data_IF_190306885002
#
_entry.id   IF_190306885002
#
_cell.length_a   1.000
_cell.length_b   1.000
_cell.length_c   1.000
_cell.angle_alpha   90.00
_cell.angle_beta   90.00
_cell.angle_gamma   90.00
#
_symmetry.space_group_name_H-M   'P 1'
#
loop_
_entity.id
_entity.type
_entity.pdbx_description
1 polymer ?
#
# COMPACT_ATOMS: atom_id res chain seq x y z
N UNK A 1 11.34 37.39 31.72
CA UNK A 1 11.49 35.83 31.56
C UNK A 1 10.86 34.73 30.80
N UNK A 2 11.36 34.46 29.69
CA UNK A 2 11.01 33.18 29.40
C UNK A 2 9.60 32.91 28.95
N UNK A 3 9.50 33.06 27.31
CA UNK A 3 8.86 32.45 26.46
C UNK A 3 8.94 32.13 25.05
N UNK A 4 9.14 30.44 24.53
CA UNK A 4 9.86 29.87 23.67
C UNK A 4 8.79 29.93 23.11
N UNK A 5 8.57 30.46 21.89
CA UNK A 5 8.07 30.68 20.70
C UNK A 5 8.86 29.93 19.69
N UNK A 6 8.82 28.66 19.05
CA UNK A 6 9.64 28.36 17.67
C UNK A 6 8.66 27.88 17.01
N UNK A 7 7.90 28.45 16.49
CA UNK A 7 7.57 28.38 14.44
C UNK A 7 7.39 29.44 14.01
N UNK A 8 8.78 30.01 13.23
CA UNK A 8 8.60 30.24 11.41
C UNK A 8 9.76 31.20 11.48
N UNK A 9 10.17 30.62 10.41
CA UNK A 9 10.69 31.36 9.13
C UNK A 9 11.91 30.57 8.62
N UNK A 10 11.57 29.78 7.34
CA UNK A 10 13.30 30.43 6.36
C UNK A 10 12.35 29.84 4.75
N UNK A 11 12.32 30.58 3.57
CA UNK A 11 12.42 30.46 3.14
C UNK A 11 13.53 30.46 2.04
N UNK A 12 13.69 29.89 1.02
CA UNK A 12 14.48 30.00 -0.32
C UNK A 12 16.24 29.81 0.22
N UNK A 13 16.65 28.94 -0.42
CA UNK A 13 17.95 28.88 -0.88
C UNK A 13 18.87 27.26 -1.17
N UNK A 14 18.88 27.62 -2.44
CA UNK A 14 18.89 26.49 -3.48
C UNK A 14 20.31 26.20 -3.31
N UNK A 15 20.49 24.94 -2.51
CA UNK A 15 21.97 24.30 -2.48
C UNK A 15 21.53 22.64 -2.67
N UNK A 16 22.00 22.21 -3.80
CA UNK A 16 22.27 20.93 -4.12
C UNK A 16 23.55 20.31 -3.66
N UNK A 17 23.11 19.79 -2.40
CA UNK A 17 24.25 18.78 -2.03
C UNK A 17 23.49 17.53 -1.91
N UNK A 18 23.61 16.55 -2.61
CA UNK A 18 23.52 14.87 -2.66
C UNK A 18 24.27 14.67 -1.74
N UNK A 19 23.56 14.32 -0.13
CA UNK A 19 24.50 13.26 0.28
C UNK A 19 24.05 11.66 0.15
N UNK A 20 25.01 11.52 -0.99
CA UNK A 20 25.04 9.85 -1.25
C UNK A 20 25.63 9.46 0.10
N UNK A 21 24.60 8.79 1.53
CA UNK A 21 25.18 7.62 2.70
C UNK A 21 25.02 6.79 1.81
N UNK A 22 26.54 6.77 1.67
CA UNK A 22 27.13 5.48 1.10
C UNK A 22 26.79 4.09 2.55
N UNK A 23 25.83 3.79 2.51
CA UNK A 23 25.60 2.58 3.67
C UNK A 23 26.40 2.23 3.51
N UNK A 24 27.64 1.22 4.17
CA UNK A 24 28.58 0.61 4.18
C UNK A 24 27.95 -0.76 3.87
N UNK A 25 28.33 -1.35 2.60
CA UNK A 25 27.95 -3.03 2.72
C UNK A 25 28.63 -3.50 3.51
N UNK A 26 28.49 -4.02 4.43
CA UNK A 26 29.61 -4.67 5.52
C UNK A 26 29.17 -6.04 4.86
N UNK A 27 30.85 -6.68 4.25
CA UNK A 27 30.69 -7.12 3.34
C UNK A 27 30.50 -8.87 3.89
N UNK A 28 29.47 -9.58 3.68
CA UNK A 28 28.90 -10.90 4.12
C UNK A 28 30.58 -11.64 4.41
N UNK A 29 30.91 -12.49 5.79
CA UNK A 29 31.77 -13.58 5.39
C UNK A 29 31.64 -13.97 4.41
N UNK A 30 32.83 -14.51 3.73
CA UNK A 30 33.11 -15.39 2.51
C UNK A 30 32.37 -16.65 2.41
N UNK A 31 32.16 -17.20 3.80
CA UNK A 31 31.99 -18.30 3.78
C UNK A 31 30.04 -18.32 3.80
N UNK A 32 29.68 -17.43 4.12
CA UNK A 32 27.84 -17.09 4.15
C UNK A 32 27.99 -17.15 3.20
N UNK A 33 28.25 -16.06 1.92
CA UNK A 33 28.26 -16.30 0.55
C UNK A 33 28.14 -17.31 0.13
N UNK A 34 28.91 -18.03 0.07
CA UNK A 34 28.95 -19.52 -0.74
C UNK A 34 28.23 -20.78 -0.11
N UNK A 35 27.65 -20.26 1.12
CA UNK A 35 26.83 -21.27 1.57
C UNK A 35 25.13 -20.80 1.22
N UNK A 36 24.96 -19.63 0.67
CA UNK A 36 24.27 -19.09 0.32
C UNK A 36 23.52 -19.30 -0.71
N UNK A 37 25.33 -19.15 -1.89
CA UNK A 37 25.20 -19.52 -3.38
C UNK A 37 24.96 -21.27 -3.39
N UNK A 38 25.40 -22.00 -3.01
CA UNK A 38 24.92 -23.56 -2.68
C UNK A 38 23.56 -24.23 -2.50
N UNK A 39 23.19 -22.74 -1.53
CA UNK A 39 21.67 -23.21 -1.01
C UNK A 39 20.52 -22.94 -2.28
N UNK A 40 20.35 -21.72 -3.08
CA UNK A 40 20.10 -21.60 -4.10
C UNK A 40 20.75 -22.10 -5.70
N UNK A 41 21.82 -22.33 -5.48
CA UNK A 41 22.15 -23.02 -7.19
C UNK A 41 20.79 -24.31 -7.22
N UNK A 42 20.49 -24.14 -8.62
CA UNK A 42 19.50 -25.00 -9.14
C UNK A 42 18.39 -24.81 -7.92
N UNK A 43 17.78 -24.25 -6.69
CA UNK A 43 16.59 -23.96 -6.55
C UNK A 43 15.67 -23.07 -7.24
N UNK A 44 14.64 -23.52 -6.94
CA UNK A 44 12.92 -22.82 -7.54
C UNK A 44 12.18 -21.94 -6.30
N UNK A 45 12.75 -20.46 -6.36
CA UNK A 45 12.15 -19.72 -5.29
C UNK A 45 10.87 -19.48 -5.90
N UNK A 46 9.86 -19.86 -4.82
CA UNK A 46 8.11 -19.45 -4.88
C UNK A 46 8.04 -18.17 -4.77
N UNK A 47 7.42 -17.46 -5.62
CA UNK A 47 6.70 -15.93 -5.41
C UNK A 47 5.10 -16.05 -5.74
N UNK A 48 4.33 -16.39 -4.32
CA UNK A 48 3.43 -16.24 -3.78
C UNK A 48 2.44 -14.71 -4.07
N UNK A 49 1.61 -14.89 -5.31
CA UNK A 49 0.97 -13.48 -5.52
C UNK A 49 -0.43 -13.64 -4.79
N UNK A 50 -1.17 -12.76 -4.05
CA UNK A 50 -1.80 -12.80 -3.02
C UNK A 50 -2.97 -12.19 -4.14
N UNK A 51 -3.09 -12.21 -5.32
CA UNK A 51 -4.71 -12.10 -6.08
C UNK A 51 -3.92 -12.40 -7.22
N UNK A 52 -5.15 -12.68 -8.10
CA UNK A 52 -5.61 -13.36 -9.30
C UNK A 52 -4.79 -12.79 -10.67
N UNK A 53 -4.11 -13.52 -11.54
CA UNK A 53 -3.09 -13.13 -12.90
C UNK A 53 -3.93 -11.57 -13.54
N UNK A 54 -2.58 -10.74 -13.95
CA UNK A 54 -3.26 -9.29 -14.52
C UNK A 54 -3.60 -8.63 -13.70
N UNK A 55 -3.39 -8.29 -12.45
CA UNK A 55 -3.37 -7.21 -11.48
C UNK A 55 -2.13 -6.33 -11.01
N UNK A 56 -2.39 -5.30 -10.78
CA UNK A 56 -0.92 -4.58 -9.72
C UNK A 56 -0.26 -5.49 -9.57
N UNK A 57 -1.19 -6.08 -8.24
CA UNK A 57 0.18 -7.30 -7.40
C UNK A 57 0.70 -7.95 -8.68
N UNK A 58 0.05 -8.76 -9.45
CA UNK A 58 0.67 -9.76 -10.35
C UNK A 58 2.07 -9.02 -11.04
N UNK A 59 1.59 -8.00 -11.70
CA UNK A 59 2.17 -7.52 -12.92
C UNK A 59 4.23 -7.02 -12.18
N UNK A 60 4.05 -6.25 -11.40
CA UNK A 60 4.42 -5.90 -10.58
C UNK A 60 5.71 -6.70 -9.35
N UNK A 61 5.15 -7.36 -8.67
CA UNK A 61 5.94 -9.18 -8.34
C UNK A 61 6.46 -9.82 -9.46
N UNK A 62 5.63 -10.23 -10.80
CA UNK A 62 6.39 -11.22 -11.72
C UNK A 62 7.88 -10.14 -12.09
N UNK A 63 7.77 -8.81 -12.51
CA UNK A 63 8.49 -8.04 -12.95
C UNK A 63 9.69 -8.05 -12.03
N UNK A 64 9.17 -7.62 -10.71
CA UNK A 64 10.70 -7.40 -10.07
C UNK A 64 11.51 -8.75 -9.79
N UNK A 65 10.87 -9.78 -9.40
CA UNK A 65 11.73 -11.04 -9.18
C UNK A 65 11.69 -11.39 -10.15
N UNK A 66 11.88 -11.42 -11.51
CA UNK A 66 12.39 -11.60 -12.54
C UNK A 66 13.95 -11.37 -12.78
N UNK A 67 14.07 -9.97 -12.45
CA UNK A 67 14.87 -9.39 -11.95
C UNK A 67 15.53 -9.62 -11.10
N UNK A 68 15.36 -10.06 -10.15
CA UNK A 68 16.01 -10.20 -8.90
C UNK A 68 16.62 -11.47 -8.71
N UNK A 69 16.19 -12.23 -10.06
CA UNK A 69 16.83 -13.87 -9.86
C UNK A 69 18.93 -13.90 -10.07
N UNK A 70 18.64 -13.20 -10.85
CA UNK A 70 20.62 -12.42 -11.46
C UNK A 70 21.46 -12.58 -9.78
N UNK A 71 20.35 -11.65 -9.31
CA UNK A 71 21.27 -10.90 -8.02
C UNK A 71 21.01 -11.90 -6.72
N UNK A 72 20.35 -13.09 -6.84
CA UNK A 72 20.47 -13.79 -5.96
C UNK A 72 21.46 -14.69 -5.93
N UNK A 73 22.40 -14.65 -5.33
CA UNK A 73 23.56 -16.02 -5.26
C UNK A 73 23.30 -17.47 -5.58
N UNK A 74 23.64 -18.23 -6.52
CA UNK A 74 22.99 -19.50 -7.23
C UNK A 74 21.97 -19.14 -8.08
N UNK A 75 21.85 -17.94 -8.46
CA UNK A 75 20.94 -17.36 -9.28
C UNK A 75 19.82 -18.92 -9.63
N UNK A 76 18.42 -18.56 -8.93
CA UNK A 76 17.54 -19.09 -8.87
C UNK A 76 16.91 -18.96 -9.48
N UNK A 77 15.57 -20.10 -10.15
CA UNK A 77 14.31 -19.62 -10.76
C UNK A 77 13.17 -19.50 -9.71
N UNK A 78 12.96 -18.25 -10.51
CA UNK A 78 12.11 -17.29 -9.80
C UNK A 78 10.19 -18.24 -10.38
N UNK A 79 9.86 -18.58 -9.83
CA UNK A 79 8.96 -19.15 -10.54
C UNK A 79 7.04 -18.42 -9.48
N UNK A 80 6.24 -17.72 -10.06
CA UNK A 80 5.02 -17.00 -9.86
C UNK A 80 3.94 -17.84 -9.68
N UNK A 81 3.30 -17.89 -8.64
CA UNK A 81 1.26 -18.39 -8.13
C UNK A 81 1.08 -17.50 -7.43
N UNK A 82 0.03 -17.39 -8.33
CA UNK A 82 -0.97 -16.36 -7.44
C UNK A 82 -2.16 -17.66 -6.36
N UNK A 83 -2.60 -17.19 -5.43
CA UNK A 83 -2.93 -17.16 -4.32
C UNK A 83 -3.92 -16.49 -3.85
N UNK A 84 -4.87 -15.96 -4.69
CA UNK A 84 -6.03 -15.06 -4.29
C UNK A 84 -7.06 -15.68 -3.12
N UNK A 85 -7.50 -14.88 -2.37
CA UNK A 85 -8.72 -14.81 -1.50
C UNK A 85 -8.46 -14.12 -0.25
N UNK A 86 -9.87 -14.21 0.18
CA UNK A 86 -10.08 -13.58 1.24
C UNK A 86 -9.52 -12.08 1.78
N UNK A 87 -9.32 -11.21 0.55
CA UNK A 87 -8.50 -9.92 0.88
C UNK A 87 -7.32 -10.43 1.21
N UNK A 88 -6.23 -10.85 0.76
CA UNK A 88 -4.88 -11.30 0.21
C UNK A 88 -4.48 -12.32 1.58
N UNK A 89 -5.66 -12.38 2.80
CA UNK A 89 -5.71 -13.16 3.96
C UNK A 89 -5.03 -14.87 3.66
N UNK A 90 -5.19 -14.84 2.54
CA UNK A 90 -5.58 -16.36 2.29
C UNK A 90 -3.49 -16.68 2.14
N UNK A 91 -3.01 -16.05 1.22
CA UNK A 91 -1.32 -15.89 0.88
C UNK A 91 -0.87 -15.23 2.19
N UNK A 92 -1.03 -14.48 3.04
CA UNK A 92 -0.30 -14.20 4.16
C UNK A 92 -0.62 -15.16 5.17
N UNK A 93 -1.62 -16.15 5.30
CA UNK A 93 -1.51 -17.39 6.23
C UNK A 93 -1.35 -18.28 6.12
N UNK A 94 -0.90 -18.57 4.68
CA UNK A 94 0.27 -19.89 3.72
C UNK A 94 1.47 -19.13 4.62
N UNK A 95 1.93 -18.14 4.34
CA UNK A 95 3.71 -17.29 4.51
C UNK A 95 3.39 -17.49 6.17
N UNK A 96 2.33 -17.48 7.16
CA UNK A 96 2.79 -17.09 8.46
C UNK A 96 2.96 -19.05 8.80
N UNK A 97 2.68 -19.59 8.05
CA UNK A 97 2.25 -20.52 9.00
C UNK A 97 2.58 -22.19 7.88
N UNK A 98 2.74 -21.85 7.18
CA UNK A 98 2.67 -23.56 5.89
C UNK A 98 3.95 -23.04 4.91
N UNK A 99 3.94 -21.56 4.54
CA UNK A 99 5.53 -21.65 3.58
C UNK A 99 6.56 -22.37 4.48
N UNK A 100 7.68 -22.85 3.87
CA UNK A 100 9.11 -23.35 4.10
C UNK A 100 9.76 -21.94 4.64
N UNK A 101 10.34 -21.73 5.75
CA UNK A 101 11.24 -20.77 6.56
C UNK A 101 12.79 -21.01 5.86
N UNK A 102 13.11 -21.68 4.70
CA UNK A 102 14.87 -21.61 3.96
C UNK A 102 14.76 -20.50 3.38
N UNK A 103 13.97 -19.72 2.68
CA UNK A 103 13.86 -18.33 1.57
C UNK A 103 13.70 -19.13 0.58
N UNK A 104 13.10 -20.27 0.47
CA UNK A 104 12.32 -20.75 -0.97
C UNK A 104 11.23 -19.95 -1.19
N UNK A 105 10.76 -19.42 -0.28
CA UNK A 105 9.17 -18.72 -0.85
C UNK A 105 9.65 -17.27 -0.07
N UNK A 106 8.86 -16.67 -1.42
CA UNK A 106 8.22 -15.14 -1.00
C UNK A 106 7.45 -14.65 -1.60
N UNK A 107 6.53 -13.33 -1.10
CA UNK A 107 5.30 -13.44 -1.42
C UNK A 107 5.39 -11.85 -1.94
N UNK A 108 3.90 -11.28 -2.29
CA UNK A 108 3.26 -9.97 -2.40
C UNK A 108 1.78 -10.16 -1.61
N UNK A 109 1.72 -9.10 -0.87
CA UNK A 109 0.55 -8.94 -0.35
C UNK A 109 -0.23 -7.66 0.05
N UNK A 110 -1.28 -7.35 0.29
CA UNK A 110 -1.63 -5.91 0.68
C UNK A 110 -1.31 -5.28 1.45
N UNK A 111 -0.88 -4.10 1.14
CA UNK A 111 -0.32 -3.37 1.77
C UNK A 111 -0.93 -2.07 2.74
N UNK A 112 -2.58 -2.94 3.12
CA UNK A 112 -3.79 -2.25 4.20
C UNK A 112 -3.30 -3.74 5.17
N UNK A 113 -2.64 -4.51 4.94
CA UNK A 113 -2.84 -6.06 5.68
C UNK A 113 -1.87 -5.47 7.55
N UNK A 114 -1.38 -4.44 7.86
CA UNK A 114 -0.67 -4.52 8.86
C UNK A 114 -1.68 -3.49 9.80
N UNK A 115 -2.49 -2.26 8.70
CA UNK A 115 -3.33 -1.63 9.35
C UNK A 115 -4.38 -2.30 9.81
N UNK A 116 -5.00 -3.44 9.09
CA UNK A 116 -5.99 -4.86 9.52
C UNK A 116 -6.03 -5.41 10.59
N UNK A 117 -4.51 -5.61 10.95
CA UNK A 117 -4.23 -6.10 12.20
C UNK A 117 -4.58 -5.84 12.87
N UNK A 118 -4.21 -4.30 13.59
CA UNK A 118 -4.36 -3.53 14.74
C UNK A 118 -6.09 -3.11 14.85
N UNK A 119 -6.81 -2.81 13.70
CA UNK A 119 -8.34 -2.82 13.82
C UNK A 119 -9.27 -4.04 13.90
N UNK A 120 -9.11 -5.46 13.52
CA UNK A 120 -9.24 -6.14 13.56
C UNK A 120 -8.36 -7.30 14.19
N UNK A 121 -8.06 -6.78 15.48
CA UNK A 121 -6.68 -8.05 16.13
C UNK A 121 -7.41 -9.56 16.58
N UNK A 122 -8.96 -9.83 16.99
CA UNK A 122 -9.51 -11.27 16.57
C UNK A 122 -9.24 -12.23 15.55
N UNK A 123 -10.09 -10.98 14.37
CA UNK A 123 -9.79 -11.39 12.74
C UNK A 123 -8.26 -12.05 12.00
N UNK A 124 -6.87 -11.35 12.39
CA UNK A 124 -5.88 -11.35 12.56
C UNK A 124 -4.75 -11.90 13.41
N UNK A 125 -5.76 -12.66 14.46
CA UNK A 125 -4.89 -13.20 15.65
C UNK A 125 -3.76 -14.16 15.19
N UNK A 126 -4.29 -14.70 13.93
CA UNK A 126 -3.16 -15.80 13.42
C UNK A 126 -2.07 -14.96 11.90
N UNK A 127 -2.48 -13.79 12.03
CA UNK A 127 -1.30 -12.67 11.15
C UNK A 127 -0.61 -12.01 12.08
N UNK A 128 1.07 -12.28 12.27
CA UNK A 128 1.78 -11.08 12.77
C UNK A 128 2.63 -10.41 11.67
N UNK A 129 1.77 -9.35 11.13
CA UNK A 129 2.92 -8.56 10.10
C UNK A 129 4.14 -8.17 10.58
N UNK A 130 4.91 -8.05 11.98
CA UNK A 130 5.75 -7.65 12.34
C UNK A 130 6.98 -8.35 12.04
N UNK A 131 6.50 -9.95 12.08
CA UNK A 131 7.42 -11.10 11.82
C UNK A 131 7.57 -11.32 10.56
N UNK A 132 6.77 -11.02 9.71
CA UNK A 132 7.15 -10.90 7.78
C UNK A 132 8.29 -10.62 7.88
N UNK A 133 9.34 -10.68 7.31
CA UNK A 133 10.90 -9.92 6.58
C UNK A 133 10.52 -9.65 5.48
N UNK A 134 10.17 -8.51 5.35
CA UNK A 134 10.03 -7.44 4.39
C UNK A 134 11.33 -7.33 3.73
N UNK A 135 11.41 -7.34 2.42
CA UNK A 135 12.64 -7.33 1.76
C UNK A 135 12.46 -6.38 0.93
N UNK A 136 11.52 -5.82 0.71
CA UNK A 136 11.27 -4.62 -0.51
C UNK A 136 10.45 -3.96 -0.58
N UNK A 137 10.12 -2.81 -1.29
CA UNK A 137 8.47 -2.56 -1.99
C UNK A 137 8.88 -1.66 -3.58
N UNK A 138 8.65 -2.24 -4.31
CA UNK A 138 9.12 -2.02 -6.04
C UNK A 138 7.93 -0.37 -6.38
N UNK A 139 7.17 -0.32 -5.59
CA UNK A 139 6.55 0.91 -5.83
C UNK A 139 5.58 1.50 -4.47
N UNK A 140 6.20 2.50 -3.94
CA UNK A 140 4.92 3.58 -3.15
C UNK A 140 4.35 4.39 -3.52
N UNK A 141 3.05 4.25 -3.81
CA UNK A 141 2.35 5.51 -4.56
C UNK A 141 1.12 5.59 -3.91
N UNK A 142 0.42 6.89 -4.40
CA UNK A 142 -0.94 6.97 -4.37
C UNK A 142 -1.87 6.06 -4.74
N UNK A 143 -2.84 5.10 -3.63
CA UNK A 143 -4.05 4.55 -4.35
C UNK A 143 -4.93 5.67 -4.63
N UNK A 144 -5.82 5.52 -5.92
CA UNK A 144 -7.14 6.30 -5.79
C UNK A 144 -8.11 5.22 -5.77
N UNK A 145 -9.45 6.34 -5.33
CA UNK A 145 -10.69 5.75 -5.56
C UNK A 145 -11.00 5.89 -7.01
N UNK A 146 -11.21 4.56 -7.69
CA UNK A 146 -11.62 5.04 -9.08
C UNK A 146 -12.90 4.95 -9.81
N UNK A 147 -13.67 5.49 -10.43
CA UNK A 147 -15.04 5.41 -10.57
C UNK A 147 -15.00 5.16 -12.02
N UNK A 148 -15.91 4.95 -12.97
CA UNK A 148 -16.30 4.56 -14.26
C UNK A 148 -16.81 6.02 -14.60
N UNK A 149 -16.91 5.91 -15.91
CA UNK A 149 -17.54 7.71 -16.31
C UNK A 149 -18.88 7.47 -16.16
N UNK A 150 -19.37 6.69 -16.66
CA UNK A 150 -21.04 6.63 -16.84
C UNK A 150 -22.09 6.96 -15.85
N UNK A 151 -21.06 7.11 -14.71
CA UNK A 151 -21.83 7.27 -12.92
C UNK A 151 -22.20 8.59 -12.87
N UNK A 152 -21.51 9.74 -13.94
CA UNK A 152 -22.42 10.79 -13.37
C UNK A 152 -21.40 11.54 -11.99
N UNK A 153 -21.20 10.76 -11.34
CA UNK A 153 -19.95 11.81 -10.98
C UNK A 153 -19.49 12.71 -11.13
N UNK A 154 -19.31 14.17 -10.53
CA UNK A 154 -18.29 14.80 -10.76
C UNK A 154 -17.00 14.92 -9.82
N UNK A 155 -17.72 14.80 -8.14
CA UNK A 155 -17.07 15.06 -7.36
C UNK A 155 -16.76 14.22 -6.31
N UNK A 156 -15.83 14.14 -5.02
CA UNK A 156 -16.46 13.31 -3.86
C UNK A 156 -17.77 13.85 -3.38
N UNK A 157 -18.16 15.09 -3.08
CA UNK A 157 -19.02 15.23 -2.16
C UNK A 157 -20.45 14.76 -3.13
N UNK A 158 -21.06 14.40 -4.68
CA UNK A 158 -21.66 13.50 -5.42
C UNK A 158 -21.93 12.62 -4.62
N UNK A 159 -20.78 11.44 -4.18
CA UNK A 159 -21.15 10.25 -3.71
C UNK A 159 -22.01 10.35 -2.04
N UNK A 160 -22.06 11.72 -2.12
CA UNK A 160 -22.72 11.83 -0.45
C UNK A 160 -24.12 11.77 -0.71
N UNK A 161 -24.79 11.70 -2.01
CA UNK A 161 -26.00 11.91 -2.26
C UNK A 161 -26.34 10.78 -3.29
N UNK A 162 -25.90 10.61 -4.27
CA UNK A 162 -26.03 9.28 -5.15
C UNK A 162 -25.09 8.00 -4.79
N UNK A 163 -25.87 6.75 -4.22
CA UNK A 163 -25.03 5.14 -3.85
C UNK A 163 -24.22 5.11 -5.43
N UNK A 164 -23.39 4.32 -5.43
CA UNK A 164 -22.47 4.02 -6.60
C UNK A 164 -22.10 2.75 -5.60
N UNK A 165 -22.05 1.61 -6.32
CA UNK A 165 -21.17 -0.20 -6.29
C UNK A 165 -20.09 -0.03 -6.88
N UNK A 166 -19.41 0.06 -5.54
CA UNK A 166 -17.48 -0.35 -5.78
C UNK A 166 -17.39 -1.41 -4.88
N UNK A 167 -16.32 -2.29 -6.48
CA UNK A 167 -15.65 -3.24 -5.80
C UNK A 167 -14.48 -3.53 -5.36
N UNK A 168 -14.27 -4.81 -4.26
CA UNK A 168 -12.60 -4.54 -3.01
C UNK A 168 -12.65 -6.21 -2.88
N UNK A 169 -11.34 -6.76 -2.83
CA UNK A 169 -10.77 -8.01 -2.70
C UNK A 169 -11.20 -8.59 -1.08
N UNK A 170 -11.18 -7.58 -0.57
CA UNK A 170 -11.92 -7.74 0.56
C UNK A 170 -11.88 -7.05 2.11
N UNK A 171 -12.09 -7.12 3.12
CA UNK A 171 -12.30 -6.23 4.43
C UNK A 171 -10.70 -5.74 4.83
N UNK A 172 -9.96 -6.83 4.56
CA UNK A 172 -8.05 -6.74 5.42
C UNK A 172 -7.33 -5.83 4.25
N UNK A 173 -8.44 -5.64 2.93
CA UNK A 173 -7.06 -4.64 1.75
C UNK A 173 -7.94 -3.55 1.29
N UNK A 174 -6.87 -2.57 1.17
CA UNK A 174 -7.45 -1.31 1.13
C UNK A 174 -8.36 -0.79 0.16
N UNK A 175 -8.62 -1.48 -0.74
CA UNK A 175 -10.29 -1.74 -1.62
C UNK A 175 -11.45 -1.69 -0.49
N UNK A 176 -11.38 -2.54 0.30
CA UNK A 176 -12.33 -2.56 1.58
C UNK A 176 -12.07 -1.29 2.77
N UNK A 177 -10.86 -1.11 2.95
CA UNK A 177 -11.18 -0.51 4.37
C UNK A 177 -11.02 1.25 3.46
N UNK A 178 -10.90 2.12 2.34
CA UNK A 178 -10.87 3.37 2.05
C UNK A 178 -12.41 3.78 1.83
N UNK A 179 -13.15 3.12 1.17
CA UNK A 179 -14.46 3.43 1.31
C UNK A 179 -15.72 2.89 2.02
N UNK A 180 -14.91 2.26 3.25
CA UNK A 180 -15.38 1.73 4.34
C UNK A 180 -15.26 3.49 5.34
N UNK A 181 -14.16 3.65 5.71
CA UNK A 181 -14.01 4.89 6.07
C UNK A 181 -14.57 6.20 5.65
N UNK A 182 -14.29 6.13 3.96
CA UNK A 182 -15.19 7.35 3.39
C UNK A 182 -16.98 7.20 3.68
N UNK A 183 -17.28 6.10 4.24
CA UNK A 183 -18.66 5.89 4.10
C UNK A 183 -18.77 6.72 5.69
N UNK A 184 -18.48 5.70 6.43
CA UNK A 184 -18.14 6.02 7.85
C UNK A 184 -17.78 7.71 8.75
N UNK A 185 -17.05 8.38 7.90
CA UNK A 185 -16.81 9.73 8.70
C UNK A 185 -16.77 10.10 7.71
N UNK A 186 -17.17 10.43 6.27
CA UNK A 186 -17.30 11.65 5.30
C UNK A 186 -18.71 11.06 5.01
N UNK A 187 -19.46 10.27 5.23
CA UNK A 187 -20.96 10.19 5.00
C UNK A 187 -21.51 9.75 3.73
N UNK A 188 -20.06 9.67 3.08
CA UNK A 188 -20.57 8.73 1.33
C UNK A 188 -21.82 7.60 1.65
N UNK A 189 -22.63 7.05 0.37
CA UNK A 189 -23.33 6.58 -0.04
C UNK A 189 -22.58 5.04 -0.84
N UNK A 190 -21.45 4.52 -0.86
CA UNK A 190 -20.70 3.20 -1.57
C UNK A 190 -21.22 1.80 -1.01
N UNK A 191 -22.14 1.34 -1.79
CA UNK A 191 -22.45 -0.49 -1.98
C UNK A 191 -21.12 -0.89 -2.07
N UNK A 192 -20.72 -1.85 -1.17
CA UNK A 192 -19.39 -2.15 -1.49
C UNK A 192 -19.50 -3.49 -1.49
N UNK A 193 -18.79 -3.88 -2.76
CA UNK A 193 -18.81 -6.13 -2.67
C UNK A 193 -17.53 -5.96 -3.02
N UNK A 194 -17.26 -6.74 -1.80
CA UNK A 194 -16.14 -7.93 -1.64
C UNK A 194 -15.95 -9.15 -2.26
N UNK A 195 -14.96 -9.71 -2.66
CA UNK A 195 -14.78 -11.33 -2.67
C UNK A 195 -14.04 -11.15 -3.90
N UNK A 196 -13.77 -10.09 -4.94
CA UNK A 196 -13.06 -10.33 -5.99
C UNK A 196 -11.55 -10.61 -6.31
N UNK A 197 -10.65 -11.37 -6.78
CA UNK A 197 -9.58 -12.16 -6.71
C UNK A 197 -8.57 -10.96 -7.00
N UNK A 198 -8.50 -10.09 -7.24
CA UNK A 198 -8.23 -9.06 -8.09
C UNK A 198 -8.11 -7.72 -8.90
N UNK A 199 -7.53 -7.05 -8.92
CA UNK A 199 -8.18 -5.91 -9.74
C UNK A 199 -8.20 -6.17 -11.43
N UNK A 200 -7.71 -7.04 -11.90
CA UNK A 200 -8.24 -7.31 -12.90
C UNK A 200 -9.18 -7.98 -13.68
N UNK A 201 -10.31 -8.24 -12.35
CA UNK A 201 -11.62 -8.83 -12.47
C UNK A 201 -12.31 -7.69 -11.97
N UNK A 202 -11.78 -7.07 -10.92
CA UNK A 202 -13.16 -5.68 -11.07
C UNK A 202 -12.93 -4.43 -12.34
N UNK A 203 -12.04 -4.31 -12.75
CA UNK A 203 -11.62 -4.17 -14.25
C UNK A 203 -12.84 -4.63 -14.99
N UNK A 204 -12.98 -5.84 -15.30
CA UNK A 204 -13.60 -6.44 -16.36
C UNK A 204 -15.21 -6.06 -15.93
N UNK A 205 -15.69 -6.85 -14.42
CA UNK A 205 -17.05 -6.21 -13.66
C UNK A 205 -17.01 -4.64 -13.98
N UNK A 206 -16.23 -3.57 -13.99
CA UNK A 206 -16.49 -2.18 -14.27
C UNK A 206 -16.83 -1.75 -15.33
N UNK A 207 -15.80 -2.41 -16.38
CA UNK A 207 -16.19 -2.54 -18.39
C UNK A 207 -17.42 -3.06 -18.71
N UNK A 208 -17.97 -4.16 -17.57
CA UNK A 208 -19.06 -4.55 -18.17
C UNK A 208 -20.82 -4.26 -17.48
N UNK A 209 -20.09 -2.72 -16.84
CA UNK A 209 -21.59 -2.15 -16.08
C UNK A 209 -21.60 -2.92 -14.80
N UNK A 210 -21.51 -3.85 -13.72
CA UNK A 210 -21.38 -4.36 -12.77
C UNK A 210 -21.22 -3.47 -11.91
N UNK A 211 -20.48 -3.18 -11.61
CA UNK A 211 -19.62 -2.04 -10.59
C UNK A 211 -19.11 -0.76 -11.47
N UNK A 212 -19.68 0.32 -10.78
CA UNK A 212 -19.60 1.55 -10.80
C UNK A 212 -17.86 2.26 -10.62
N UNK A 213 -17.36 1.40 -9.85
CA UNK A 213 -15.62 1.72 -9.22
C UNK A 213 -15.24 0.51 -8.97
N UNK A 214 -13.37 0.88 -8.17
CA UNK A 214 -12.79 0.17 -7.74
C UNK A 214 -12.99 1.31 -6.03
N UNK A 215 -12.49 0.67 -4.96
CA UNK A 215 -12.42 1.01 -3.69
C UNK A 215 -11.18 1.86 -3.74
N UNK A 216 -10.48 0.79 -4.26
CA UNK A 216 -8.49 1.39 -4.31
C UNK A 216 -8.14 0.64 -5.51
N UNK A 217 -7.59 1.60 -6.11
CA UNK A 217 -6.03 1.22 -7.17
C UNK A 217 -5.40 2.15 -6.83
N UNK A 218 -3.91 1.45 -6.92
CA UNK A 218 -2.86 2.54 -7.27
C UNK A 218 -2.73 2.71 -8.66
N UNK A 219 -2.08 4.42 -8.60
CA UNK A 219 -2.01 4.70 -9.68
C UNK A 219 -1.33 4.31 -10.50
N UNK A 220 0.02 4.12 -10.24
CA UNK A 220 0.89 3.55 -10.78
C UNK A 220 0.36 2.29 -11.87
N UNK A 221 -0.44 1.39 -10.98
CA UNK A 221 -1.44 0.30 -11.51
C UNK A 221 -2.22 0.77 -12.70
N UNK A 222 -2.87 1.68 -12.50
CA UNK A 222 -3.82 2.23 -13.81
C UNK A 222 -2.81 2.73 -15.25
N UNK A 223 -1.83 3.50 -14.81
CA UNK A 223 -0.80 3.85 -15.67
C UNK A 223 -0.34 2.56 -16.20
N UNK A 224 0.06 1.61 -15.56
CA UNK A 224 1.21 0.37 -16.23
C UNK A 224 -0.19 -0.86 -16.93
N UNK A 225 -1.10 -0.87 -16.56
CA UNK A 225 -2.39 -1.86 -16.86
C UNK A 225 -3.03 -1.45 -17.69
N UNK A 226 -4.06 -0.47 -17.28
CA UNK A 226 -5.10 0.04 -17.93
C UNK A 226 -4.66 1.98 -18.64
N UNK A 227 -4.09 2.22 -19.30
CA UNK A 227 -3.67 3.52 -19.73
C UNK A 227 -4.62 3.85 -20.56
N UNK A 228 -5.11 3.11 -21.04
CA UNK A 228 -6.43 3.26 -22.06
C UNK A 228 -7.53 3.71 -21.46
N UNK A 229 -7.75 3.39 -20.44
CA UNK A 229 -8.78 3.74 -19.51
C UNK A 229 -8.65 5.79 -19.36
N UNK A 230 -7.83 6.27 -19.33
CA UNK A 230 -7.31 7.52 -19.11
C UNK A 230 -6.89 8.14 -20.61
N UNK A 231 -6.65 7.58 -21.14
CA UNK A 231 -6.64 8.08 -22.65
C UNK A 231 -7.85 8.14 -23.30
N UNK A 232 -8.93 7.18 -22.56
CA UNK A 232 -10.90 7.52 -23.51
C UNK A 232 -11.06 8.30 -22.68
N UNK A 233 -10.67 9.05 -21.33
CA UNK A 233 -11.20 9.64 -19.94
C UNK A 233 -12.55 8.85 -19.81
N UNK A 234 -12.25 7.72 -19.54
CA UNK A 234 -12.79 6.94 -18.87
C UNK A 234 -13.33 6.81 -17.22
N UNK A 235 -12.35 7.25 -16.58
CA UNK A 235 -12.08 7.23 -15.25
C UNK A 235 -12.60 8.41 -14.60
N UNK A 236 -13.40 8.69 -13.36
CA UNK A 236 -13.81 9.48 -12.60
C UNK A 236 -12.96 9.53 -11.16
N UNK A 237 -11.74 10.35 -11.32
CA UNK A 237 -11.07 10.52 -9.78
C UNK A 237 -11.05 10.93 -8.40
N UNK A 238 -11.75 10.59 -7.92
CA UNK A 238 -12.43 12.14 -7.08
C UNK A 238 -11.92 12.17 -5.55
N UNK A 239 -10.74 10.98 -5.04
CA UNK A 239 -10.25 11.54 -4.17
C UNK A 239 -8.75 10.46 -4.15
N UNK A 240 -7.54 10.56 -3.79
CA UNK A 240 -6.52 10.13 -3.79
C UNK A 240 -6.03 9.45 -2.19
N UNK A 241 -5.53 8.63 -2.12
CA UNK A 241 -5.09 7.67 -0.73
C UNK A 241 -3.42 7.74 -0.91
N UNK A 242 -2.87 8.88 -0.49
CA UNK A 242 -1.52 9.17 -0.27
C UNK A 242 -1.25 10.36 1.00
N UNK A 243 0.02 10.33 1.33
CA UNK A 243 0.44 11.53 2.40
C UNK A 243 0.30 12.67 0.97
N UNK A 244 0.72 12.95 0.10
CA UNK A 244 1.04 13.66 -0.78
C UNK A 244 0.44 13.34 -1.78
N UNK A 245 -0.17 14.94 -2.82
CA UNK A 245 -0.83 14.27 -3.57
C UNK A 245 0.28 13.79 -4.87
N UNK A 246 -0.42 13.27 -5.95
CA UNK A 246 0.95 12.25 -6.96
C UNK A 246 0.81 13.36 -8.02
N UNK A 247 2.09 14.09 -8.50
CA UNK A 247 2.49 14.91 -9.17
C UNK A 247 1.10 15.44 -10.64
N UNK A 248 0.66 14.40 -11.10
CA UNK A 248 -0.12 14.48 -12.28
C UNK A 248 -1.54 14.23 -11.82
N UNK A 249 -1.85 14.61 -10.62
CA UNK A 249 -3.09 14.56 -9.82
C UNK A 249 -2.96 16.04 -8.62
N UNK A 250 -2.53 16.97 -9.68
CA UNK A 250 -2.42 18.20 -8.47
C UNK A 250 -3.86 18.62 -7.79
N UNK A 251 -5.24 18.16 -8.59
CA UNK A 251 -6.68 18.73 -8.00
C UNK A 251 -7.34 17.96 -7.49
N UNK A 252 -7.14 16.48 -7.44
CA UNK A 252 -7.98 15.60 -6.78
C UNK A 252 -7.00 15.78 -5.46
N UNK A 253 -8.29 16.26 -4.48
CA UNK A 253 -8.23 15.67 -3.03
C UNK A 253 -7.42 14.22 -2.13
N UNK A 254 -6.69 14.60 -1.21
CA UNK A 254 -5.87 13.89 -0.82
C UNK A 254 -7.17 13.25 0.51
N UNK A 255 -7.41 11.88 0.72
CA UNK A 255 -8.62 11.29 1.58
C UNK A 255 -8.85 11.96 3.04
N UNK A 256 -7.02 12.49 3.57
CA UNK A 256 -6.97 13.04 4.95
C UNK A 256 -7.31 14.03 5.31
N UNK A 257 -7.64 15.47 3.59
CA UNK A 257 -7.87 16.37 3.41
C UNK A 257 -9.03 16.91 3.87
N UNK A 258 -10.13 15.85 3.69
CA UNK A 258 -11.82 15.83 3.88
C UNK A 258 -12.31 15.98 5.07
N UNK A 259 -11.42 15.45 6.28
CA UNK A 259 -11.57 15.33 7.43
C UNK A 259 -11.90 16.87 7.93
N UNK A 260 -12.94 16.86 9.04
CA UNK A 260 -13.43 17.87 9.36
C UNK A 260 -12.90 18.45 10.60
N UNK A 261 -12.37 17.66 11.30
CA UNK A 261 -11.31 17.76 12.81
C UNK A 261 -10.19 16.54 13.07
N UNK A 262 -9.33 16.79 13.55
CA UNK A 262 -8.55 16.66 13.86
C UNK A 262 -8.10 14.96 13.81
N UNK A 263 -9.36 14.32 14.77
CA UNK A 263 -9.43 13.06 14.95
C UNK A 263 -9.35 12.20 13.66
N UNK A 264 -10.62 12.62 13.15
CA UNK A 264 -11.10 12.38 11.25
C UNK A 264 -9.49 12.47 10.47
N UNK A 265 -9.24 13.74 10.61
CA UNK A 265 -7.57 13.90 9.53
C UNK A 265 -6.63 12.90 9.94
N UNK A 266 -6.42 12.72 11.34
CA UNK A 266 -5.46 11.46 12.05
C UNK A 266 -5.92 10.21 11.83
N UNK A 267 -6.91 9.82 11.67
CA UNK A 267 -7.23 8.34 11.38
C UNK A 267 -6.88 8.36 9.12
N UNK A 268 -7.54 8.99 9.17
CA UNK A 268 -7.22 9.30 7.59
C UNK A 268 -5.84 8.94 7.07
N UNK A 269 -5.24 10.03 7.85
CA UNK A 269 -3.72 10.03 7.59
C UNK A 269 -3.00 8.22 7.86
N UNK A 270 -3.41 7.99 9.30
CA UNK A 270 -3.01 6.58 9.56
C UNK A 270 -3.57 5.22 8.15
N UNK A 271 -4.42 5.49 7.72
CA UNK A 271 -4.80 4.69 6.42
C UNK A 271 -3.68 4.80 5.29
N UNK A 272 -3.64 5.93 5.07
CA UNK A 272 -2.87 6.26 4.03
C UNK A 272 -1.34 6.27 4.17
N UNK A 273 -0.68 5.84 5.14
CA UNK A 273 0.17 5.28 5.61
C UNK A 273 0.71 3.68 4.77
N UNK A 274 -0.61 2.75 4.69
CA UNK A 274 -0.26 1.76 3.62
C UNK A 274 0.53 2.33 2.08
N UNK A 275 0.04 3.14 1.49
CA UNK A 275 0.68 4.05 0.37
C UNK A 275 2.17 3.32 0.68
N UNK A 276 2.61 3.50 1.46
CA UNK A 276 4.43 3.74 1.70
C UNK A 276 4.70 2.35 1.48
N UNK A 277 3.91 1.19 1.96
CA UNK A 277 4.48 0.09 2.07
C UNK A 277 4.08 -0.14 0.29
N UNK A 278 3.46 -0.16 -0.21
CA UNK A 278 2.82 0.07 -1.64
C UNK A 278 2.93 -1.49 -2.40
N UNK A 279 3.78 -1.63 -2.82
CA UNK A 279 3.87 -3.57 -3.67
C UNK A 279 4.79 -3.95 -2.79
N UNK A 280 4.87 -4.01 -1.89
CA UNK A 280 5.28 -5.11 -1.12
C UNK A 280 6.12 -6.66 -1.67
N UNK A 281 7.29 -7.17 -1.62
CA UNK A 281 8.03 -7.99 -1.42
C UNK A 281 8.35 -8.63 -0.23
N UNK A 282 8.31 -10.04 0.07
CA UNK A 282 8.58 -10.29 1.44
C UNK A 282 8.43 -11.73 1.82
N UNK A 283 8.93 -12.09 2.89
CA UNK A 283 9.66 -13.66 3.09
C UNK A 283 9.27 -14.20 4.25
N UNK A 284 8.48 -15.53 4.42
CA UNK A 284 7.86 -15.48 5.76
C UNK A 284 8.88 -15.85 7.25
N UNK A 285 8.40 -15.36 8.49
CA UNK A 285 8.99 -15.52 9.47
C UNK A 285 9.97 -16.60 9.64
N UNK A 286 11.56 -16.65 10.62
CA UNK A 286 12.05 -17.36 10.63
C UNK A 286 12.99 -18.16 9.35
N UNK A 287 13.74 -17.09 8.63
CA UNK A 287 14.27 -17.39 7.24
C UNK A 287 15.58 -17.02 7.98
N UNK A 288 16.81 -17.85 7.65
CA UNK A 288 17.91 -17.73 8.14
C UNK A 288 18.61 -16.61 7.78
N UNK A 289 18.96 -15.90 8.70
CA UNK A 289 19.58 -14.13 8.52
C UNK A 289 20.53 -14.15 6.91
N UNK A 290 21.28 -14.92 6.65
CA UNK A 290 22.00 -14.80 5.77
C UNK A 290 21.40 -14.95 4.21
N UNK A 291 20.19 -15.59 4.05
CA UNK A 291 19.63 -15.67 2.99
C UNK A 291 18.90 -14.63 3.01
N UNK A 292 17.54 -13.86 4.18
CA UNK A 292 17.35 -12.97 4.41
C UNK A 292 18.34 -11.64 3.86
N UNK A 293 19.47 -11.55 4.37
CA UNK A 293 20.58 -10.51 3.66
C UNK A 293 20.47 -10.21 2.38
N UNK A 294 20.95 -11.96 1.36
CA UNK A 294 21.00 -11.96 -0.02
C UNK A 294 19.79 -12.19 -0.47
N UNK A 295 18.16 -11.93 -0.21
CA UNK A 295 17.16 -11.40 -0.86
C UNK A 295 17.11 -10.11 -1.11
N UNK A 296 17.31 -9.71 0.15
CA UNK A 296 17.18 -7.51 0.51
C UNK A 296 18.20 -7.05 -0.56
N UNK A 297 19.65 -7.59 -0.15
CA UNK A 297 20.48 -7.51 -1.36
C UNK A 297 20.20 -7.36 -2.85
N UNK A 298 19.81 -8.57 -3.18
CA UNK A 298 19.11 -8.65 -4.83
C UNK A 298 18.19 -8.34 -5.30
N UNK A 299 16.83 -7.60 -4.13
CA UNK A 299 16.31 -6.43 -4.02
C UNK A 299 16.90 -5.09 -4.53
N UNK A 300 17.19 -4.77 -3.59
CA UNK A 300 18.19 -3.63 -4.24
C UNK A 300 18.57 -3.41 -5.18
N UNK A 301 19.86 -4.34 -5.39
CA UNK A 301 20.95 -4.69 -6.33
C UNK A 301 19.70 -4.73 -7.89
N UNK A 302 18.82 -5.32 -7.99
CA UNK A 302 18.09 -5.89 -8.75
C UNK A 302 17.49 -4.18 -9.50
N UNK A 303 16.77 -3.64 -8.31
CA UNK A 303 16.14 -2.31 -8.53
C UNK A 303 16.97 -1.33 -8.94
N UNK A 304 17.88 -1.43 -8.80
CA UNK A 304 19.13 0.03 -9.56
C UNK A 304 19.42 -0.95 -10.53
N UNK A 305 19.46 -1.72 -10.98
CA UNK A 305 20.21 -2.51 -12.35
C UNK A 305 19.42 -1.59 -13.29
N UNK A 306 20.42 -1.00 -14.71
CA UNK A 306 20.14 -0.35 -15.45
C UNK A 306 19.38 -1.57 -16.88
N UNK A 307 19.18 -2.60 -16.41
CA UNK A 307 18.63 -3.65 -17.23
C UNK A 307 17.01 -3.54 -16.62
N UNK A 308 16.91 -3.67 -15.27
CA UNK A 308 15.17 -2.93 -14.26
C UNK A 308 14.91 -2.23 -14.99
N UNK A 309 15.92 -0.91 -14.60
CA UNK A 309 15.53 0.38 -15.08
C UNK A 309 14.49 0.79 -16.78
N UNK A 310 15.74 0.11 -17.64
CA UNK A 310 15.09 0.36 -18.68
C UNK A 310 14.20 -0.56 -19.23
N UNK A 311 13.95 -1.77 -18.87
CA UNK A 311 12.71 -2.80 -19.01
C UNK A 311 11.41 -1.47 -18.56
N UNK A 312 11.68 -1.34 -17.00
CA UNK A 312 10.44 -0.45 -16.71
C UNK A 312 9.80 0.92 -17.22
N UNK A 313 11.42 1.38 -18.32
CA UNK A 313 10.57 3.00 -18.56
C UNK A 313 10.30 2.20 -20.08
N UNK A 314 11.02 1.17 -20.50
CA UNK A 314 9.82 0.90 -22.06
C UNK A 314 8.00 0.19 -21.68
N UNK A 315 8.41 -0.14 -20.66
CA UNK A 315 6.73 -0.64 -20.25
C UNK A 315 6.22 0.08 -19.38
N UNK A 316 6.57 1.46 -19.48
CA UNK A 316 5.98 2.69 -18.98
C UNK A 316 5.46 2.57 -17.47
N UNK A 317 6.41 1.09 -16.69
CA UNK A 317 6.09 1.24 -15.59
C UNK A 317 6.54 2.50 -14.31
N UNK A 318 5.69 2.96 -13.34
CA UNK A 318 6.31 3.80 -12.69
C UNK A 318 6.70 2.93 -11.42
N UNK A 319 8.07 3.42 -10.86
CA UNK A 319 9.12 2.70 -9.87
C UNK A 319 9.93 3.48 -8.87
N UNK A 320 9.62 3.05 -8.14
CA UNK A 320 10.38 3.99 -6.80
C UNK A 320 10.84 3.18 -5.59
N UNK A 321 11.82 2.49 -5.77
CA UNK A 321 11.88 1.22 -5.07
C UNK A 321 12.26 1.94 -3.45
N UNK A 322 12.00 0.95 -2.81
CA UNK A 322 12.02 1.39 -0.85
C UNK A 322 12.27 -0.21 -0.32
N UNK A 323 13.59 0.16 0.34
CA UNK A 323 14.22 -0.98 0.82
C UNK A 323 13.04 -1.72 2.25
N UNK A 324 13.37 -2.86 2.02
CA UNK A 324 12.95 -3.81 2.93
C UNK A 324 13.07 -3.56 4.54
N UNK A 325 14.25 -2.63 4.86
CA UNK A 325 14.45 -1.44 6.31
C UNK A 325 13.55 -0.90 6.67
N UNK A 326 13.32 0.08 5.80
CA UNK A 326 12.30 1.64 5.63
C UNK A 326 11.07 0.75 5.37
N UNK A 327 10.19 -0.80 4.88
CA UNK A 327 9.13 -1.31 4.83
C UNK A 327 8.64 -1.72 6.04
N UNK A 328 9.87 -2.42 6.62
CA UNK A 328 9.81 -2.89 8.00
C UNK A 328 9.17 -1.50 8.93
N UNK A 329 10.10 -0.72 9.28
CA UNK A 329 9.46 0.31 10.02
C UNK A 329 8.44 1.14 9.92
N UNK A 330 8.07 1.23 8.56
CA UNK A 330 6.63 1.80 8.53
C UNK A 330 5.58 0.23 9.10
N UNK A 331 5.91 -0.65 8.92
CA UNK A 331 4.62 -1.58 9.20
C UNK A 331 5.24 -1.69 11.02
N UNK A 332 6.16 -1.15 11.70
CA UNK A 332 6.24 -1.31 13.16
C UNK A 332 5.59 0.00 13.62
N UNK A 333 5.46 1.34 12.59
CA UNK A 333 4.67 2.80 13.36
C UNK A 333 3.20 2.41 13.17
N UNK A 334 2.39 1.63 12.11
CA UNK A 334 1.49 1.22 11.73
C UNK A 334 1.12 0.53 13.46
N UNK A 335 1.64 -0.43 13.49
CA UNK A 335 1.55 -1.57 14.50
C UNK A 335 1.62 -0.77 15.91
N UNK A 336 2.17 -0.20 15.77
CA UNK A 336 2.74 1.06 17.28
C UNK A 336 1.51 1.95 17.61
N UNK A 337 0.57 1.92 16.57
CA UNK A 337 -0.40 3.44 16.51
C UNK A 337 -1.35 2.79 17.95
N UNK A 338 -1.42 4.01 18.73
CA UNK A 338 -1.73 4.08 20.14
C UNK A 338 -3.47 3.76 20.30
N UNK A 339 -3.87 3.16 20.98
CA UNK A 339 -4.92 2.09 21.54
C UNK A 339 -6.09 3.22 20.75
N UNK A 340 -5.99 4.73 21.34
CA UNK A 340 -6.94 5.72 21.43
C UNK A 340 -7.42 5.76 19.77
N UNK A 341 -6.15 5.96 19.13
CA UNK A 341 -6.26 5.92 17.42
C UNK A 341 -7.33 4.88 17.13
N UNK A 342 -6.32 3.72 17.04
CA UNK A 342 -6.73 2.64 16.60
C UNK A 342 -8.45 2.15 17.01
N UNK A 343 -9.20 2.55 17.98
CA UNK A 343 -10.60 2.01 18.40
C UNK A 343 -11.25 2.99 17.39
N UNK A 344 -10.72 4.43 16.98
CA UNK A 344 -11.48 5.39 16.50
C UNK A 344 -11.32 5.24 14.81
N UNK A 345 -10.08 4.23 14.11
CA UNK A 345 -9.63 3.87 13.35
C UNK A 345 -10.55 2.45 12.86
N UNK A 346 -10.71 1.34 13.47
CA UNK A 346 -11.75 0.45 14.00
C UNK A 346 -13.17 0.48 13.91
N UNK A 347 -13.52 2.16 14.10
CA UNK A 347 -14.77 2.47 13.84
C UNK A 347 -14.89 2.95 12.34
N UNK A 348 -13.62 3.87 11.83
CA UNK A 348 -14.03 4.36 10.72
C UNK A 348 -14.12 2.97 9.12
N UNK A 349 -13.47 1.79 9.74
CA UNK A 349 -13.36 0.51 8.79
C UNK A 349 -14.74 -0.63 9.47
N UNK A 350 -15.57 -0.76 9.94
CA UNK A 350 -16.52 -1.52 10.38
C UNK A 350 -17.93 -1.36 9.57
N UNK A 351 -17.92 -2.37 9.21
CA UNK A 351 -19.61 -2.06 8.21
C UNK A 351 -20.30 -1.53 9.26
N UNK A 352 -21.62 -0.78 8.55
CA UNK A 352 -22.54 -0.08 8.97
C UNK A 352 -22.42 0.46 10.48
N UNK A 353 -20.95 0.59 10.79
CA UNK A 353 -20.89 1.88 12.04
C UNK A 353 -21.00 3.30 11.58
N UNK A 354 -21.39 4.36 12.36
CA UNK A 354 -20.96 5.70 12.34
C UNK A 354 -19.67 6.29 12.96
N UNK A 355 -18.73 6.73 12.53
CA UNK A 355 -18.02 7.45 13.20
C UNK A 355 -18.33 8.81 13.87
N UNK A 356 -19.00 8.12 15.20
CA UNK A 356 -19.23 9.56 16.68
C UNK A 356 -17.56 9.40 17.24
N UNK A 357 -17.46 10.38 16.41
CA UNK A 357 -15.47 10.91 17.09
C UNK A 357 -15.74 11.10 18.61
N UNK A 358 -16.85 11.79 18.95
CA UNK A 358 -17.50 12.73 20.57
C UNK A 358 -17.62 11.14 21.26
N UNK A 359 -18.19 10.24 20.99
CA UNK A 359 -18.31 9.01 21.89
C UNK A 359 -17.39 7.75 21.91
N UNK A 360 -16.05 8.34 21.10
CA UNK A 360 -15.29 7.00 20.83
C UNK A 360 -13.65 7.54 21.27
N UNK A 361 -13.40 9.06 20.98
CA UNK A 361 -12.00 9.54 21.30
C UNK A 361 -11.98 9.58 22.57
N UNK A 362 -11.13 9.36 23.31
CA UNK A 362 -10.80 9.75 24.98
C UNK A 362 -10.17 11.42 25.22
N UNK A 363 -9.59 12.04 24.10
CA UNK A 363 -9.02 13.36 24.11
C UNK A 363 -10.66 13.67 23.33
N UNK A 364 -11.52 14.60 23.73
CA UNK A 364 -13.18 15.19 22.77
C UNK A 364 -12.60 16.26 22.25
N UNK A 365 -11.06 16.95 22.73
CA UNK A 365 -11.01 17.82 21.90
C UNK A 365 -10.68 18.01 20.19
N UNK A 366 -9.85 16.51 20.14
CA UNK A 366 -10.14 16.42 18.40
C UNK A 366 -11.16 16.27 17.78
N UNK A 367 -12.19 16.27 18.71
CA UNK A 367 -13.61 16.35 17.84
C UNK A 367 -14.04 17.01 17.62
N UNK A 368 -13.50 18.70 17.94
CA UNK A 368 -14.02 19.60 17.71
C UNK A 368 -13.68 20.20 16.54
N UNK A 369 -14.61 20.45 15.41
CA UNK A 369 -14.53 21.15 14.32
C UNK A 369 -13.36 22.31 13.81
N UNK A 370 -12.84 21.94 12.99
CA UNK A 370 -11.44 22.82 12.25
C UNK A 370 -11.99 24.04 12.36
N UNK A 371 -12.22 25.41 13.17
CA UNK A 371 -12.68 26.70 12.49
C UNK A 371 -11.82 27.24 11.41
N UNK A 372 -13.14 27.12 10.23
CA UNK A 372 -12.54 27.66 8.90
C UNK A 372 -11.59 28.69 8.87
N UNK A 373 -10.49 29.10 8.93
CA UNK A 373 -10.09 30.58 8.49
C UNK A 373 -10.42 30.74 7.70
N UNK A 374 -10.93 32.40 8.12
CA UNK A 374 -12.01 33.32 7.18
C UNK A 374 -10.56 33.18 6.17
N UNK A 375 -10.16 33.31 4.83
CA UNK A 375 -9.52 33.47 3.80
C UNK A 375 -10.17 34.97 4.23
N UNK A 376 -9.38 36.12 4.76
CA UNK A 376 -9.25 37.53 4.49
C UNK A 376 -8.97 37.90 2.49
N UNK A 377 -10.09 38.16 2.06
CA UNK A 377 -9.85 38.40 0.71
C UNK A 377 -8.99 39.65 0.89
N UNK A 378 -7.82 39.37 0.84
CA UNK A 378 -6.86 40.93 0.08
C UNK A 378 -6.99 40.99 -1.43
#
# INVERSE_FOLDING_TARGET
MGKFNLFKSLACGAVAAAVFAAGAVTPLPANAADSVAKFYKGKRVRVIISTSPGGGYDLYARFTTRHMAKFIPGNPKMVAQNMPGAGHRRAAQYLAYKAKRDGSVIATISQGLPFAQIVWPKKHKKIDSSKFIWVGNVNEGNNVLMLWHTTGIKSWKDLKKKQIIIGGTGAGSTSGQYPRAMNNILGTKMKIILGFAGGSQMNLAMERGELDGRGSNAWASIKGITPQYMKANQLILPVQMGLERAVDLPTVPLIWELGKNEAEVRVLKLMTMASRIGRPILTPPGVPAARVAALRAAFDAATSSDAFINEAKRRKLEINPVSGIVVQQVVQQILSTPDDIVRLARAAVTKGAVFKCKALAKNKKMCKKKKKKKKKKK
#
